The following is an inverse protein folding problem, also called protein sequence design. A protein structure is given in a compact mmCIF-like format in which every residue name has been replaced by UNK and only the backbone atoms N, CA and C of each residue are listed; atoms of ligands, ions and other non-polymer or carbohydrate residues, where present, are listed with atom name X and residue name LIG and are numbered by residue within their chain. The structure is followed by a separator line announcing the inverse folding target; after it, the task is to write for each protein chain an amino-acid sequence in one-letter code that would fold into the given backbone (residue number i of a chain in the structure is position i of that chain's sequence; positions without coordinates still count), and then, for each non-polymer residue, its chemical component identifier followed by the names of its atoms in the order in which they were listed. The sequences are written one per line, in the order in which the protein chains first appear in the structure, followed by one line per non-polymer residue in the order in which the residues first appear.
data_IF_125175081400
#
_entry.id   IF_125175081400
#
_cell.length_a   1.000
_cell.length_b   1.000
_cell.length_c   1.000
_cell.angle_alpha   90.00
_cell.angle_beta   90.00
_cell.angle_gamma   90.00
#
_symmetry.space_group_name_H-M   'P 1'
#
loop_
_entity.id
_entity.type
_entity.pdbx_description
1 polymer ?
#
# COMPACT_ATOMS: atom_id res chain seq x y z
N UNK A 1 -0.99 33.08 -2.12
CA UNK A 1 -1.58 31.84 -2.88
C UNK A 1 -1.58 30.09 -1.86
N UNK A 2 -2.32 29.81 -1.88
CA UNK A 2 -2.24 28.68 -1.84
C UNK A 2 -1.36 27.51 -2.50
N UNK A 3 -0.19 26.33 -2.56
CA UNK A 3 0.81 26.43 -3.50
C UNK A 3 -0.20 25.26 -3.91
N UNK A 4 -0.01 24.86 -5.78
CA UNK A 4 -0.61 23.67 -6.09
C UNK A 4 -0.23 22.61 -5.85
N UNK A 5 -1.02 21.76 -4.63
CA UNK A 5 -1.14 20.74 -4.48
C UNK A 5 0.07 19.47 -5.38
N UNK A 6 0.64 18.85 -5.35
CA UNK A 6 1.44 17.91 -6.12
C UNK A 6 0.31 17.41 -6.56
N UNK A 7 0.39 17.19 -7.99
CA UNK A 7 -0.46 16.70 -9.08
C UNK A 7 0.36 14.93 -8.74
N UNK A 8 -0.27 13.99 -8.17
CA UNK A 8 0.24 12.87 -8.07
C UNK A 8 -0.62 11.50 -9.08
N UNK A 9 -0.08 10.33 -9.50
CA UNK A 9 -0.30 10.05 -10.98
C UNK A 9 0.21 8.72 -10.35
N UNK A 10 -0.63 7.58 -9.56
CA UNK A 10 -0.28 6.28 -9.87
C UNK A 10 -0.34 5.66 -10.82
N UNK A 11 0.83 4.73 -11.47
CA UNK A 11 0.24 3.68 -12.61
C UNK A 11 0.38 2.32 -12.42
N UNK A 12 -0.17 1.05 -13.35
CA UNK A 12 0.11 0.30 -13.54
C UNK A 12 1.93 0.32 -13.84
N UNK A 13 2.70 -1.80 -13.51
CA UNK A 13 3.66 -1.42 -14.36
C UNK A 13 3.98 -1.55 -15.53
N UNK A 14 4.95 -0.92 -15.12
CA UNK A 14 5.84 0.02 -16.72
C UNK A 14 7.21 -0.77 -16.97
N UNK A 15 6.53 -2.16 -16.95
CA UNK A 15 7.74 -3.12 -17.89
C UNK A 15 7.38 -3.41 -19.44
N UNK A 16 6.15 -3.76 -19.44
CA UNK A 16 5.85 -4.50 -20.62
C UNK A 16 4.91 -3.14 -21.52
N UNK A 17 4.06 -2.45 -20.59
CA UNK A 17 3.54 -1.52 -21.11
C UNK A 17 4.33 0.33 -20.69
N UNK A 18 4.94 0.66 -21.04
CA UNK A 18 5.50 1.53 -20.63
C UNK A 18 4.61 2.90 -21.23
N UNK A 19 3.73 3.39 -20.18
CA UNK A 19 3.26 4.57 -20.38
C UNK A 19 3.78 5.67 -19.45
N UNK A 20 4.67 5.85 -18.93
CA UNK A 20 4.69 6.87 -18.07
C UNK A 20 5.22 8.06 -18.90
N UNK A 21 6.35 8.10 -20.08
CA UNK A 21 5.76 8.77 -20.87
C UNK A 21 5.13 10.38 -21.85
N UNK A 22 4.02 9.47 -21.63
CA UNK A 22 2.71 10.20 -22.38
C UNK A 22 2.36 10.66 -20.93
N UNK A 23 2.49 9.77 -20.05
CA UNK A 23 2.13 11.33 -18.42
C UNK A 23 2.77 12.44 -18.06
N UNK A 24 4.36 11.99 -18.27
CA UNK A 24 5.22 13.02 -18.12
C UNK A 24 4.92 14.26 -19.07
N UNK A 25 4.47 14.41 -20.68
CA UNK A 25 3.79 14.99 -21.49
C UNK A 25 2.64 15.62 -21.14
N UNK A 26 1.74 15.23 -20.49
CA UNK A 26 0.04 15.47 -20.02
C UNK A 26 0.74 16.25 -19.07
N UNK A 27 0.99 16.19 -18.23
CA UNK A 27 1.73 17.00 -17.32
C UNK A 27 2.07 18.23 -17.69
N UNK A 28 3.07 18.11 -18.56
CA UNK A 28 4.11 19.30 -18.76
C UNK A 28 5.63 19.08 -18.87
N UNK A 29 5.91 18.13 -18.05
CA UNK A 29 6.78 17.25 -17.59
C UNK A 29 8.06 17.61 -18.88
N UNK A 30 8.67 18.47 -19.51
CA UNK A 30 9.40 18.44 -20.69
C UNK A 30 10.88 18.42 -20.61
N UNK A 31 11.12 18.31 -19.17
CA UNK A 31 12.37 18.76 -18.92
C UNK A 31 13.28 17.57 -17.93
N UNK A 32 14.03 17.76 -17.25
CA UNK A 32 14.59 16.56 -16.41
C UNK A 32 14.05 15.85 -15.52
N UNK A 33 13.70 14.42 -14.93
CA UNK A 33 12.82 13.76 -14.78
C UNK A 33 13.88 12.97 -13.40
N UNK A 34 13.63 13.38 -12.01
CA UNK A 34 14.00 12.59 -10.72
C UNK A 34 13.75 11.20 -11.11
N UNK A 35 14.75 10.62 -10.91
CA UNK A 35 13.78 8.63 -10.70
C UNK A 35 14.00 8.02 -9.38
N UNK A 36 13.66 7.23 -8.71
CA UNK A 36 13.48 6.85 -7.76
C UNK A 36 13.38 5.08 -8.20
N UNK A 37 14.82 4.35 -8.40
CA UNK A 37 14.32 3.19 -8.89
C UNK A 37 14.94 2.18 -7.05
N UNK A 38 14.16 1.47 -6.79
CA UNK A 38 14.84 0.73 -5.78
C UNK A 38 15.10 -1.08 -6.29
N UNK A 39 15.59 -1.05 -7.54
CA UNK A 39 15.87 -2.51 -8.28
C UNK A 39 16.54 -2.94 -7.40
N UNK A 40 15.47 -4.18 -6.88
CA UNK A 40 16.87 -5.56 -5.97
C UNK A 40 17.88 -5.08 -5.42
N UNK A 41 17.84 -3.67 -4.96
CA UNK A 41 19.22 -3.75 -4.26
C UNK A 41 20.10 -2.91 -5.51
N UNK A 42 20.71 -4.11 -5.65
CA UNK A 42 22.03 -4.10 -6.77
C UNK A 42 21.74 -3.94 -8.17
N UNK A 43 20.74 -3.65 -8.46
CA UNK A 43 20.12 -3.71 -10.05
C UNK A 43 19.60 -2.00 -9.59
N UNK A 44 19.60 -0.98 -9.08
CA UNK A 44 19.26 0.28 -8.94
C UNK A 44 19.57 0.88 -10.32
N UNK A 45 21.22 0.54 -10.57
CA UNK A 45 21.57 1.58 -12.00
C UNK A 45 20.45 0.53 -13.77
N UNK A 46 19.78 -0.35 -12.92
CA UNK A 46 19.02 -1.41 -14.35
C UNK A 46 17.52 -0.26 -14.41
N UNK A 47 17.98 1.13 -15.19
CA UNK A 47 17.00 2.24 -15.51
C UNK A 47 16.80 2.36 -16.83
N UNK A 48 17.82 1.11 -17.62
CA UNK A 48 17.41 1.75 -19.51
C UNK A 48 17.06 1.80 -20.11
N UNK A 49 15.80 1.22 -20.34
CA UNK A 49 14.49 0.93 -20.54
C UNK A 49 13.77 1.92 -20.07
N UNK A 50 13.08 2.22 -19.25
CA UNK A 50 12.93 3.19 -18.64
C UNK A 50 13.48 4.96 -18.90
N UNK A 51 14.62 4.99 -19.44
CA UNK A 51 15.65 6.10 -19.73
C UNK A 51 15.01 6.07 -21.12
N UNK A 52 15.37 5.14 -21.86
CA UNK A 52 15.01 5.21 -23.30
C UNK A 52 13.32 5.94 -23.85
N UNK A 53 12.83 4.85 -22.78
CA UNK A 53 10.84 5.47 -22.90
C UNK A 53 10.81 6.99 -22.69
N UNK A 54 11.69 7.72 -21.53
CA UNK A 54 11.45 9.01 -21.35
C UNK A 54 12.23 10.12 -22.18
N UNK A 55 13.34 9.47 -23.43
CA UNK A 55 14.35 10.16 -23.97
C UNK A 55 15.32 10.38 -23.44
N UNK A 56 16.10 9.71 -22.24
CA UNK A 56 17.03 9.66 -21.50
C UNK A 56 17.13 10.97 -20.91
N UNK A 57 16.07 11.46 -20.24
CA UNK A 57 15.61 12.66 -19.47
C UNK A 57 16.01 12.63 -17.80
N UNK A 58 15.98 11.03 -17.54
CA UNK A 58 15.92 10.52 -16.13
C UNK A 58 17.26 11.29 -15.72
N UNK A 59 16.96 11.28 -14.18
CA UNK A 59 17.99 11.57 -13.07
C UNK A 59 17.99 10.71 -12.15
N UNK A 60 18.79 9.13 -12.00
CA UNK A 60 18.90 8.05 -11.12
C UNK A 60 19.09 9.15 -9.66
N UNK A 61 18.32 9.00 -8.92
CA UNK A 61 18.81 9.69 -7.39
C UNK A 61 19.93 8.27 -6.65
N UNK A 62 19.99 7.26 -7.18
CA UNK A 62 20.54 5.89 -6.87
C UNK A 62 20.47 6.36 -5.25
N UNK A 63 19.28 6.57 -4.37
CA UNK A 63 18.69 6.09 -2.76
C UNK A 63 19.75 5.36 -2.31
N UNK A 64 19.36 4.25 -2.49
CA UNK A 64 20.10 3.14 -1.66
C UNK A 64 21.47 3.05 -1.91
N UNK A 65 22.06 2.88 -3.12
CA UNK A 65 23.84 3.34 -2.91
C UNK A 65 24.17 4.72 -1.94
N UNK A 66 23.93 5.72 -2.20
CA UNK A 66 24.10 7.10 -1.67
C UNK A 66 24.06 6.91 0.28
N UNK A 67 22.56 5.79 0.61
CA UNK A 67 22.37 5.56 1.91
C UNK A 67 23.44 4.40 2.45
N UNK A 68 23.99 3.34 1.63
CA UNK A 68 25.01 2.83 1.93
C UNK A 68 26.41 3.26 1.93
N UNK A 69 26.46 4.34 1.10
CA UNK A 69 27.64 4.89 1.40
C UNK A 69 27.87 6.13 2.77
N UNK A 70 26.17 6.47 2.92
CA UNK A 70 26.29 7.13 4.13
C UNK A 70 26.42 6.08 5.61
N UNK A 71 25.67 4.54 5.23
CA UNK A 71 26.37 3.87 6.59
C UNK A 71 28.15 3.43 6.52
N UNK A 72 28.39 3.04 5.44
CA UNK A 72 29.76 3.39 5.48
C UNK A 72 30.75 4.07 6.07
N UNK A 73 30.72 5.16 5.96
CA UNK A 73 30.98 6.43 7.07
C UNK A 73 30.23 6.51 8.20
N UNK A 74 29.01 6.51 8.65
CA UNK A 74 28.53 6.46 10.19
C UNK A 74 28.00 5.06 10.16
N UNK A 75 28.74 4.59 11.49
CA UNK A 75 29.19 3.17 11.50
C UNK A 75 27.75 2.98 12.65
N UNK A 76 27.64 3.81 13.50
CA UNK A 76 26.55 4.00 14.48
C UNK A 76 25.32 4.08 14.19
N UNK A 77 24.92 5.05 12.88
CA UNK A 77 23.92 5.06 12.41
C UNK A 77 23.35 4.03 11.79
N UNK A 78 24.32 3.06 11.08
CA UNK A 78 24.08 1.94 10.55
C UNK A 78 23.39 0.85 11.79
N UNK A 79 24.42 0.65 12.70
CA UNK A 79 23.76 -0.33 13.74
C UNK A 79 22.83 -0.33 14.02
N UNK A 80 22.16 1.18 14.46
CA UNK A 80 21.26 2.05 14.79
C UNK A 80 19.70 1.31 13.75
N UNK A 81 20.18 1.54 12.63
CA UNK A 81 19.01 1.70 11.87
C UNK A 81 18.51 0.12 11.82
N UNK A 82 20.16 -0.81 11.77
CA UNK A 82 19.69 -2.54 11.90
C UNK A 82 18.97 -2.87 13.34
N UNK A 83 19.76 -2.36 14.33
CA UNK A 83 18.85 -2.83 14.89
C UNK A 83 17.39 -2.55 15.09
N UNK A 84 16.93 -0.86 14.47
CA UNK A 84 15.50 -0.85 14.28
C UNK A 84 14.86 -1.74 13.48
N UNK A 85 15.49 -2.18 12.33
CA UNK A 85 14.74 -3.29 11.23
C UNK A 85 14.53 -4.50 11.68
N UNK A 86 15.28 -4.85 12.84
CA UNK A 86 15.63 -6.34 13.32
C UNK A 86 13.77 -5.98 14.90
N UNK A 87 13.99 -5.52 14.86
CA UNK A 87 12.69 -5.10 15.87
C UNK A 87 11.02 -5.00 14.80
N UNK A 88 11.41 -4.33 13.73
CA UNK A 88 10.15 -4.26 12.88
C UNK A 88 9.90 -5.47 12.61
N UNK A 89 10.79 -6.21 11.96
CA UNK A 89 10.90 -7.76 11.36
C UNK A 89 10.75 -8.52 12.50
N UNK A 90 10.80 -8.32 13.71
CA UNK A 90 10.06 -8.93 14.80
C UNK A 90 8.47 -8.74 15.05
N UNK A 91 8.57 -7.48 15.29
CA UNK A 91 7.06 -7.04 15.58
C UNK A 91 6.21 -7.71 14.10
N UNK A 92 6.17 -7.59 12.86
CA UNK A 92 5.62 -8.30 12.19
C UNK A 92 5.33 -9.37 12.04
N UNK A 93 6.55 -10.59 12.44
CA UNK A 93 6.39 -12.06 12.45
C UNK A 93 5.49 -12.49 13.83
N UNK A 94 5.60 -11.57 14.69
CA UNK A 94 4.02 -11.52 15.98
C UNK A 94 2.80 -11.54 15.68
N UNK A 95 2.86 -10.03 14.83
CA UNK A 95 1.83 -9.65 14.07
C UNK A 95 0.69 -10.54 13.42
N UNK A 96 1.70 -11.63 12.57
CA UNK A 96 1.35 -12.28 11.51
C UNK A 96 0.75 -13.67 12.31
N UNK A 97 1.33 -14.12 13.14
CA UNK A 97 0.79 -15.22 13.94
C UNK A 97 -0.62 -14.93 14.68
N UNK A 98 -1.00 -13.80 14.56
CA UNK A 98 -2.62 -13.07 14.91
C UNK A 98 -3.32 -13.09 14.09
N UNK A 99 -2.49 -12.45 13.44
CA UNK A 99 -3.12 -11.89 11.75
C UNK A 99 -3.94 -13.34 11.07
N UNK A 100 -3.43 -14.50 11.09
CA UNK A 100 -3.75 -15.68 10.90
C UNK A 100 -4.08 -16.25 11.14
N UNK A 101 -4.75 -16.30 12.72
CA UNK A 101 -5.92 -16.35 13.23
C UNK A 101 -7.21 -16.08 13.10
N UNK A 102 -7.16 -14.49 13.14
CA UNK A 102 -7.90 -13.76 12.94
C UNK A 102 -8.98 -13.76 11.25
N UNK A 103 -7.68 -13.85 10.38
CA UNK A 103 -7.86 -13.54 9.20
C UNK A 103 -8.88 -15.20 8.32
N UNK A 104 -8.28 -16.34 8.77
CA UNK A 104 -9.06 -17.83 8.85
C UNK A 104 -10.27 -17.33 9.38
N UNK A 105 -10.44 -17.32 10.88
CA UNK A 105 -11.58 -17.13 10.76
C UNK A 105 -12.78 -16.01 10.24
N UNK A 106 -12.34 -14.67 9.53
CA UNK A 106 -13.03 -13.93 8.76
C UNK A 106 -13.02 -14.52 7.62
N UNK A 107 -12.24 -15.38 7.38
CA UNK A 107 -12.42 -16.22 5.73
C UNK A 107 -13.48 -17.30 5.65
N UNK A 108 -13.62 -17.77 7.08
CA UNK A 108 -14.74 -18.97 6.84
C UNK A 108 -16.13 -18.25 6.83
N UNK A 109 -16.18 -16.57 7.68
CA UNK A 109 -17.19 -16.52 7.81
C UNK A 109 -18.15 -16.19 6.41
N UNK A 110 -17.12 -15.32 6.02
CA UNK A 110 -17.45 -14.50 4.42
C UNK A 110 -18.08 -15.87 3.38
N UNK A 111 -16.95 -17.01 3.43
CA UNK A 111 -17.43 -18.39 2.95
C UNK A 111 -18.80 -18.99 2.88
N UNK A 112 -19.08 -18.57 4.20
CA UNK A 112 -20.52 -19.25 4.73
C UNK A 112 -21.68 -19.00 3.89
N UNK A 113 -22.49 -19.52 3.66
CA UNK A 113 -24.21 -19.79 2.59
C UNK A 113 -25.04 -19.97 3.63
N UNK A 114 -25.86 -19.07 3.83
CA UNK A 114 -27.02 -18.85 4.40
C UNK A 114 -28.05 -20.32 4.19
N UNK A 115 -27.67 -20.83 2.49
CA UNK A 115 -28.19 -21.88 3.00
C UNK A 115 -27.83 -23.24 3.25
N UNK A 116 -26.33 -23.08 3.38
CA UNK A 116 -25.50 -23.83 3.93
C UNK A 116 -25.99 -24.88 5.44
N UNK A 117 -25.61 -26.19 4.99
CA UNK A 117 -26.12 -27.16 6.29
C UNK A 117 -25.09 -26.44 8.34
N UNK A 118 -25.38 -26.43 8.85
CA UNK A 118 -24.50 -26.19 10.11
C UNK A 118 -23.17 -26.66 10.21
N UNK A 119 -22.45 -25.56 10.66
CA UNK A 119 -20.88 -25.77 10.46
C UNK A 119 -20.59 -26.92 11.12
N UNK A 120 -21.11 -27.21 11.94
CA UNK A 120 -21.12 -29.15 13.16
C UNK A 120 -21.30 -30.06 12.38
N UNK A 121 -22.24 -29.89 11.44
CA UNK A 121 -22.23 -31.03 10.07
C UNK A 121 -21.51 -31.01 9.13
N UNK A 122 -20.12 -30.77 9.23
CA UNK A 122 -19.03 -30.40 7.99
C UNK A 122 -18.39 -31.69 8.43
N UNK A 123 -17.91 -32.73 9.57
CA UNK A 123 -17.11 -33.30 9.98
C UNK A 123 -17.81 -34.73 9.76
N UNK A 124 -19.30 -34.92 9.60
CA UNK A 124 -20.43 -35.69 8.93
C UNK A 124 -19.77 -35.90 7.50
N UNK A 125 -19.27 -35.94 6.86
CA UNK A 125 -19.02 -35.50 5.43
C UNK A 125 -19.77 -36.49 4.45
N UNK A 126 -20.10 -37.62 4.85
CA UNK A 126 -21.05 -38.70 3.68
C UNK A 126 -22.74 -38.72 3.99
N UNK A 127 -23.19 -37.24 4.45
CA UNK A 127 -24.42 -37.15 3.98
C UNK A 127 -25.33 -36.04 3.82
N UNK A 128 -24.59 -34.62 3.25
CA UNK A 128 -24.55 -33.65 3.78
C UNK A 128 -25.37 -32.92 2.49
N UNK A 129 -25.07 -33.72 1.29
CA UNK A 129 -25.83 -33.52 -0.15
C UNK A 129 -27.67 -33.93 0.17
N UNK A 130 -27.37 -34.77 0.53
CA UNK A 130 -29.01 -35.65 0.72
C UNK A 130 -29.97 -35.27 2.53
N UNK A 131 -28.61 -34.35 3.31
CA UNK A 131 -29.36 -33.58 4.32
C UNK A 131 -30.34 -32.27 3.69
N UNK A 132 -29.29 -31.44 3.49
CA UNK A 132 -29.59 -30.73 3.08
C UNK A 132 -30.69 -29.73 1.61
N UNK A 133 -30.43 -31.37 1.21
CA UNK A 133 -32.23 -31.26 -0.12
C UNK A 133 -33.33 -31.32 0.63
N UNK A 134 -33.27 -31.81 1.80
CA UNK A 134 -34.31 -32.73 2.55
C UNK A 134 -35.14 -31.52 3.24
N UNK A 135 -34.15 -31.01 4.19
CA UNK A 135 -34.90 -30.05 4.86
C UNK A 135 -34.06 -28.51 4.59
N UNK A 136 -34.73 -28.25 3.47
CA UNK A 136 -34.22 -26.55 2.63
C UNK A 136 -34.75 -25.36 3.85
N UNK A 137 -33.66 -24.90 3.95
CA UNK A 137 -34.39 -23.10 4.70
C UNK A 137 -35.22 -22.74 4.19
N UNK A 138 -36.27 -22.66 4.28
CA UNK A 138 -37.12 -21.64 4.01
C UNK A 138 -36.37 -19.96 3.58
N UNK A 139 -36.84 -18.97 2.89
CA UNK A 139 -36.61 -17.95 2.04
C UNK A 139 -36.79 -16.97 3.58
N UNK A 140 -37.66 -17.05 4.51
CA UNK A 140 -37.79 -16.56 5.94
C UNK A 140 -36.67 -16.68 6.78
N UNK A 141 -36.47 -18.37 7.01
CA UNK A 141 -34.89 -18.73 8.11
C UNK A 141 -33.53 -18.34 7.20
N UNK A 142 -33.68 -18.23 5.89
CA UNK A 142 -32.66 -18.25 5.05
C UNK A 142 -31.78 -16.40 4.99
N UNK A 143 -32.86 -15.36 5.03
CA UNK A 143 -32.96 -14.52 5.39
C UNK A 143 -32.28 -13.62 7.05
N UNK A 144 -32.77 -14.64 7.99
CA UNK A 144 -32.52 -14.72 9.44
C UNK A 144 -31.07 -15.21 9.47
N UNK A 145 -30.83 -16.14 8.77
CA UNK A 145 -29.14 -16.68 8.52
C UNK A 145 -28.54 -15.10 8.15
N UNK A 146 -28.53 -14.82 7.02
CA UNK A 146 -27.93 -14.16 6.26
C UNK A 146 -27.66 -12.48 7.24
N UNK A 147 -28.95 -11.97 8.05
CA UNK A 147 -28.74 -10.76 8.39
C UNK A 147 -27.69 -11.63 9.91
N UNK A 148 -28.04 -12.39 10.01
CA UNK A 148 -26.48 -12.81 11.38
C UNK A 148 -25.27 -12.70 10.82
N UNK A 149 -24.92 -13.48 9.68
CA UNK A 149 -23.83 -13.51 9.00
C UNK A 149 -23.20 -12.20 8.75
N UNK A 150 -24.07 -11.25 8.32
CA UNK A 150 -23.49 -9.80 8.31
C UNK A 150 -22.97 -9.00 9.60
N UNK A 151 -24.13 -9.74 10.67
CA UNK A 151 -23.16 -8.86 12.01
C UNK A 151 -21.85 -9.77 12.08
N UNK A 152 -21.72 -10.69 11.83
CA UNK A 152 -20.46 -11.74 12.31
C UNK A 152 -19.63 -11.44 11.10
N UNK A 153 -19.73 -11.37 9.91
CA UNK A 153 -18.57 -10.55 9.02
C UNK A 153 -18.12 -9.43 9.34
N UNK A 154 -18.81 -8.21 10.27
CA UNK A 154 -18.87 -6.86 10.47
C UNK A 154 -17.86 -6.95 11.43
N UNK A 155 -17.87 -7.96 12.47
CA UNK A 155 -16.91 -8.17 13.94
C UNK A 155 -15.66 -8.79 13.86
N UNK A 156 -15.88 -9.16 12.78
CA UNK A 156 -14.76 -10.44 12.21
C UNK A 156 -13.87 -8.91 11.38
N UNK A 157 -14.53 -8.36 10.81
CA UNK A 157 -13.42 -7.05 10.24
C UNK A 157 -13.06 -5.87 11.20
N UNK A 158 -13.81 -5.84 12.18
CA UNK A 158 -14.01 -4.43 12.88
C UNK A 158 -12.48 -5.25 13.53
N UNK A 159 -12.52 -6.60 13.93
CA UNK A 159 -11.80 -7.56 14.76
C UNK A 159 -9.89 -6.98 13.89
N UNK A 160 -10.04 -7.72 12.83
CA UNK A 160 -9.04 -7.21 11.80
C UNK A 160 -8.46 -5.79 11.48
N UNK A 161 -9.02 -4.90 11.71
CA UNK A 161 -8.91 -3.36 11.58
C UNK A 161 -8.72 -2.82 12.79
N UNK A 162 -8.68 -3.34 14.27
CA UNK A 162 -8.00 -3.07 15.62
C UNK A 162 -7.04 -3.97 15.70
N UNK A 163 -6.89 -5.27 15.06
CA UNK A 163 -5.21 -5.65 15.00
C UNK A 163 -4.24 -4.75 14.25
N UNK A 164 -4.69 -4.34 13.27
CA UNK A 164 -4.07 -3.67 12.21
C UNK A 164 -3.72 -2.00 12.81
N UNK A 165 -4.87 -1.65 13.14
CA UNK A 165 -4.46 -0.12 13.57
C UNK A 165 -3.62 -0.42 15.24
N UNK A 166 -3.40 -1.08 16.11
CA UNK A 166 -2.38 -1.44 17.31
C UNK A 166 -1.21 -1.72 16.60
N UNK A 167 -1.19 -2.37 15.33
CA UNK A 167 0.34 -2.97 14.83
C UNK A 167 0.74 -1.68 14.36
N UNK A 168 0.26 -0.94 13.97
CA UNK A 168 0.82 0.50 13.06
C UNK A 168 0.93 1.62 14.20
N UNK A 169 0.27 1.59 15.30
CA UNK A 169 0.99 2.11 16.41
C UNK A 169 2.15 1.93 17.24
N UNK A 170 2.40 0.74 16.72
CA UNK A 170 3.43 -0.15 17.72
C UNK A 170 4.88 0.30 16.69
N UNK A 171 4.61 0.29 15.74
CA UNK A 171 5.42 0.40 13.98
C UNK A 171 5.78 1.87 14.51
N UNK A 172 4.96 2.65 14.67
CA UNK A 172 5.03 4.25 14.60
C UNK A 172 5.89 4.69 16.18
N UNK A 173 5.80 3.59 17.27
CA UNK A 173 6.39 4.07 18.47
C UNK A 173 7.82 3.49 18.28
N UNK A 174 8.44 2.42 17.23
CA UNK A 174 9.44 1.80 17.20
C UNK A 174 10.26 3.37 16.38
N UNK A 175 9.59 3.92 14.69
CA UNK A 175 9.97 4.68 14.33
C UNK A 175 10.17 6.15 14.86
N UNK A 176 9.12 6.86 16.07
CA UNK A 176 9.67 7.79 16.82
C UNK A 176 10.96 8.12 17.74
N UNK A 177 10.79 6.50 18.73
CA UNK A 177 12.07 6.25 19.66
C UNK A 177 13.58 6.13 18.66
N UNK A 178 13.66 5.57 17.36
CA UNK A 178 14.68 5.90 16.10
C UNK A 178 15.04 7.49 16.41
N UNK A 179 14.26 7.79 15.66
CA UNK A 179 14.39 9.73 15.51
C UNK A 179 14.71 9.69 16.87
N UNK A 180 14.04 9.80 17.85
CA UNK A 180 14.56 10.82 19.33
C UNK A 180 15.74 10.54 19.75
N UNK A 181 15.99 8.88 19.42
CA UNK A 181 17.39 8.39 20.21
C UNK A 181 18.52 8.77 19.19
N UNK A 182 18.15 8.52 17.90
CA UNK A 182 19.19 8.12 16.65
C UNK A 182 19.82 9.56 16.13
N UNK A 183 18.55 10.57 16.30
CA UNK A 183 18.48 11.68 15.38
C UNK A 183 19.48 11.78 14.57
N UNK A 184 18.61 10.84 13.26
CA UNK A 184 19.58 10.68 12.20
C UNK A 184 19.42 12.40 11.30
N UNK A 185 19.11 12.53 11.34
CA UNK A 185 18.41 14.74 10.51
C UNK A 185 19.73 15.27 11.20
N UNK A 186 20.10 15.46 12.30
CA UNK A 186 21.73 16.13 12.96
C UNK A 186 22.68 15.47 12.32
N UNK A 187 22.79 14.03 11.39
CA UNK A 187 24.21 13.63 11.04
C UNK A 187 24.68 14.38 9.70
N UNK A 188 26.00 14.87 9.48
CA UNK A 188 26.48 15.64 9.08
C UNK A 188 26.83 14.68 7.49
N UNK A 189 27.17 13.57 7.74
CA UNK A 189 27.25 12.31 6.25
C UNK A 189 25.75 12.61 5.89
N UNK A 190 25.10 12.23 6.56
CA UNK A 190 22.79 11.81 6.14
C UNK A 190 22.85 13.12 5.81
N UNK A 191 22.82 14.48 6.21
CA UNK A 191 22.44 15.99 5.61
C UNK A 191 23.33 16.23 4.60
N UNK A 192 24.27 15.92 4.36
CA UNK A 192 25.22 16.48 3.07
C UNK A 192 24.49 15.41 1.65
N UNK A 193 23.70 14.18 2.31
CA UNK A 193 23.15 13.73 1.28
C UNK A 193 21.77 14.09 0.93
N UNK A 194 21.05 14.26 1.75
CA UNK A 194 19.91 14.84 1.65
C UNK A 194 19.98 16.20 0.81
N UNK A 195 20.54 17.07 1.46
CA UNK A 195 20.90 18.38 -0.03
C UNK A 195 21.62 18.22 -1.27
N UNK A 196 22.22 17.13 -1.24
CA UNK A 196 22.79 16.46 -2.73
C UNK A 196 21.54 16.06 -3.25
N UNK A 197 20.34 15.33 -2.76
CA UNK A 197 19.34 14.53 -3.52
C UNK A 197 18.27 15.98 -3.59
N UNK A 198 18.11 16.47 -2.70
CA UNK A 198 17.25 18.19 -2.97
C UNK A 198 17.16 18.82 -3.92
N UNK A 199 18.93 19.10 -4.27
CA UNK A 199 19.52 20.17 -4.98
C UNK A 199 18.91 19.41 -6.42
N UNK A 200 19.38 18.05 -6.96
CA UNK A 200 18.96 16.65 -8.05
C UNK A 200 17.38 17.10 -8.13
N UNK A 201 16.66 16.90 -7.44
CA UNK A 201 15.00 17.00 -6.92
C UNK A 201 15.06 18.47 -7.88
N UNK A 202 15.23 19.58 -7.18
CA UNK A 202 14.73 21.33 -7.77
C UNK A 202 15.03 21.12 -8.80
N UNK A 203 16.18 20.66 -9.83
CA UNK A 203 16.49 21.02 -11.09
C UNK A 203 15.44 20.18 -11.82
N UNK A 204 14.52 19.14 -11.27
CA UNK A 204 13.82 18.22 -12.09
C UNK A 204 12.45 19.04 -12.40
N UNK A 205 11.74 18.98 -13.44
CA UNK A 205 10.27 19.29 -13.63
C UNK A 205 9.18 17.97 -13.28
N UNK A 206 9.67 16.71 -12.72
CA UNK A 206 9.02 15.49 -11.90
C UNK A 206 10.02 14.22 -11.31
N UNK A 207 9.32 14.03 -10.43
CA UNK A 207 9.61 12.32 -9.75
C UNK A 207 8.95 11.74 -10.43
N UNK A 208 9.47 10.62 -10.45
CA UNK A 208 9.29 9.12 -10.97
C UNK A 208 9.64 7.79 -9.88
N UNK A 209 9.49 7.80 -9.74
CA UNK A 209 9.58 6.62 -8.39
C UNK A 209 8.31 5.39 -8.88
N UNK A 210 9.40 4.49 -9.03
CA UNK A 210 9.57 3.26 -9.87
C UNK A 210 9.29 1.71 -8.46
N UNK A 211 8.97 0.29 -9.32
CA UNK A 211 9.20 -0.41 -8.24
C UNK A 211 10.50 -0.93 -7.72
N UNK A 212 10.57 -1.83 -7.03
CA UNK A 212 11.46 -2.80 -6.23
C UNK A 212 10.73 -3.90 -5.31
N UNK A 213 12.13 -3.87 -4.02
CA UNK A 213 11.69 -4.37 -2.80
C UNK A 213 11.04 -2.97 -1.53
N UNK A 214 9.62 -3.00 -1.61
CA UNK A 214 8.83 -1.84 -1.29
C UNK A 214 9.41 -1.63 -0.15
N UNK A 215 9.96 -2.51 1.45
CA UNK A 215 10.72 -1.84 2.60
C UNK A 215 12.11 -1.42 2.55
N UNK A 216 12.49 -2.11 1.63
CA UNK A 216 13.90 -1.40 1.18
C UNK A 216 13.56 0.41 0.47
N UNK A 217 12.91 0.02 -0.12
CA UNK A 217 12.36 1.36 -0.69
C UNK A 217 11.88 2.49 0.17
N UNK A 218 10.82 2.37 1.23
CA UNK A 218 10.36 3.18 1.77
C UNK A 218 11.35 3.25 3.08
N UNK A 219 12.18 2.15 3.41
CA UNK A 219 13.29 2.49 4.42
C UNK A 219 13.97 3.85 4.15
N UNK A 220 14.73 3.75 2.74
CA UNK A 220 15.59 4.73 2.18
C UNK A 220 14.95 6.21 2.20
N UNK A 221 13.93 5.88 1.10
CA UNK A 221 12.76 7.36 1.29
C UNK A 221 12.60 7.93 2.58
N UNK A 222 12.04 7.40 3.91
CA UNK A 222 12.39 7.48 5.05
C UNK A 222 13.65 8.80 5.42
N UNK A 223 14.74 7.46 5.27
CA UNK A 223 15.84 8.07 5.83
C UNK A 223 16.58 8.69 5.02
N UNK A 224 16.10 9.59 3.89
CA UNK A 224 16.41 10.48 2.67
C UNK A 224 15.86 11.34 2.82
N UNK A 225 14.70 11.43 3.89
CA UNK A 225 13.35 12.89 3.76
C UNK A 225 12.97 12.95 2.48
N UNK A 226 12.37 12.04 1.53
CA UNK A 226 12.07 12.04 -0.09
C UNK A 226 10.80 12.89 -0.23
N UNK A 227 9.48 12.28 1.13
CA UNK A 227 8.81 12.94 1.12
C UNK A 227 8.92 14.68 1.21
N UNK A 228 9.73 14.87 2.25
CA UNK A 228 10.10 16.20 2.70
C UNK A 228 10.38 17.64 0.90
N UNK A 229 11.36 16.75 0.57
CA UNK A 229 12.11 17.32 -0.51
C UNK A 229 11.30 17.43 -1.85
N UNK A 230 10.04 16.43 -2.24
CA UNK A 230 9.33 16.00 -3.07
C UNK A 230 8.92 17.98 -3.69
N UNK A 231 8.52 18.81 -2.69
CA UNK A 231 8.52 20.18 -2.73
C UNK A 231 7.18 20.44 -3.39
N UNK A 232 6.18 19.40 -3.24
CA UNK A 232 5.05 20.12 -4.51
C UNK A 232 5.23 19.73 -6.03
N UNK A 233 5.91 18.96 -6.67
CA UNK A 233 6.43 18.73 -7.76
C UNK A 233 5.44 17.40 -7.88
N UNK A 234 5.15 17.37 -9.29
CA UNK A 234 4.97 16.21 -9.77
C UNK A 234 5.15 15.25 -9.36
N UNK A 235 4.70 13.84 -9.26
CA UNK A 235 4.95 12.26 -8.69
C UNK A 235 4.50 11.67 -9.62
N UNK A 236 5.24 10.86 -10.04
CA UNK A 236 4.23 9.27 -11.16
C UNK A 236 5.30 8.58 -10.45
N UNK A 237 4.45 7.68 -9.78
CA UNK A 237 4.72 6.20 -9.24
C UNK A 237 3.75 5.01 -9.84
N UNK A 238 4.74 3.81 -9.52
CA UNK A 238 4.22 2.56 -9.93
C UNK A 238 4.88 1.50 -9.34
N UNK A 239 3.99 0.18 -8.79
CA UNK A 239 4.64 -0.82 -8.38
C UNK A 239 4.64 -0.60 -6.84
N UNK A 240 5.94 -0.69 -6.32
CA UNK A 240 6.39 -0.68 -4.75
C UNK A 240 6.27 0.33 -4.50
N UNK A 241 6.55 1.77 -5.88
CA UNK A 241 6.58 3.36 -5.64
C UNK A 241 5.11 3.70 -5.15
N UNK A 242 4.12 2.91 -5.98
CA UNK A 242 2.53 3.36 -5.75
C UNK A 242 2.67 3.26 -3.95
N UNK A 243 2.98 1.90 -4.06
CA UNK A 243 2.40 1.21 -2.25
C UNK A 243 3.16 2.31 -1.79
N UNK A 244 4.34 2.46 -1.08
CA UNK A 244 5.19 3.34 -0.34
C UNK A 244 4.57 5.15 -0.45
N UNK A 245 3.94 5.42 -1.39
CA UNK A 245 3.00 6.93 -1.29
C UNK A 245 1.68 6.66 -0.48
N UNK A 246 1.46 5.46 -0.06
CA UNK A 246 -0.12 5.63 0.83
C UNK A 246 -0.41 5.62 1.73
N UNK A 247 -1.24 6.28 2.61
CA UNK A 247 -0.95 5.91 3.96
C UNK A 247 -0.38 4.88 4.76
N UNK A 248 -0.51 3.43 4.48
CA UNK A 248 -0.05 2.04 4.69
C UNK A 248 0.23 1.51 3.68
N UNK A 249 0.93 0.70 3.55
CA UNK A 249 1.79 -0.40 2.76
C UNK A 249 1.43 -2.00 3.66
N UNK A 250 0.27 -2.37 2.82
CA UNK A 250 0.06 -3.54 2.73
C UNK A 250 0.66 -4.51 1.46
N UNK A 251 1.26 -5.39 2.15
CA UNK A 251 1.62 -6.63 1.13
C UNK A 251 0.49 -7.63 1.19
N UNK A 252 0.52 -8.34 -0.16
CA UNK A 252 -0.63 -8.74 -0.45
C UNK A 252 0.02 -10.25 -1.83
N UNK A 253 0.10 -11.49 -1.53
CA UNK A 253 0.20 -12.59 -2.72
C UNK A 253 -0.81 -13.61 -2.19
N UNK A 254 -2.23 -13.95 -2.92
CA UNK A 254 -2.71 -14.91 -3.07
C UNK A 254 -2.41 -16.18 -3.27
N UNK A 255 -1.59 -15.71 -4.74
CA UNK A 255 -0.77 -17.11 -5.73
C UNK A 255 0.47 -16.86 -5.37
N UNK A 256 1.30 -16.68 -4.13
CA UNK A 256 2.58 -16.57 -4.56
C UNK A 256 3.31 -18.59 -5.12
N UNK A 257 4.49 -18.73 -5.18
CA UNK A 257 5.60 -19.94 -5.37
C UNK A 257 5.11 -20.65 -3.95
N UNK A 258 5.25 -20.71 -3.06
CA UNK A 258 5.05 -21.19 -1.39
C UNK A 258 3.73 -21.18 -0.81
N UNK A 259 3.03 -20.82 -1.72
CA UNK A 259 1.41 -20.78 -0.86
C UNK A 259 0.64 -19.86 -0.25
N UNK A 260 -0.49 -19.99 -0.43
CA UNK A 260 -1.21 -18.54 -0.39
C UNK A 260 -1.12 -17.84 0.56
N UNK A 261 -0.61 -16.65 1.00
CA UNK A 261 -0.37 -15.68 1.83
C UNK A 261 -1.75 -14.72 2.38
N UNK A 262 -1.39 -14.14 3.41
CA UNK A 262 -2.60 -13.12 3.67
C UNK A 262 -2.21 -11.82 3.75
N UNK A 263 -3.10 -11.13 3.42
CA UNK A 263 -2.86 -10.07 3.09
C UNK A 263 -2.13 -9.12 4.68
N UNK A 264 -0.84 -8.33 4.67
CA UNK A 264 -0.35 -8.00 5.60
C UNK A 264 -0.10 -6.13 5.76
N UNK A 265 -0.21 -5.91 6.84
CA UNK A 265 0.01 -4.15 6.81
C UNK A 265 1.39 -4.62 7.51
N UNK A 266 2.60 -4.05 6.56
CA UNK A 266 3.42 -3.59 6.62
C UNK A 266 4.41 -2.54 7.32
N UNK A 267 4.15 -1.54 6.88
CA UNK A 267 4.63 -0.38 7.85
C UNK A 267 3.50 0.84 7.24
N UNK A 268 3.48 2.27 7.96
CA UNK A 268 2.92 3.05 7.59
C UNK A 268 3.76 3.50 6.62
N UNK A 269 3.00 4.49 5.53
CA UNK A 269 3.42 5.12 4.05
C UNK A 269 4.12 6.02 4.24
N UNK A 270 4.28 6.50 3.06
CA UNK A 270 4.22 8.29 3.31
C UNK A 270 3.14 9.51 3.65
N UNK A 271 2.30 8.70 3.06
CA UNK A 271 1.00 9.78 2.84
C UNK A 271 0.92 10.58 1.75
N UNK A 272 1.38 10.46 0.95
CA UNK A 272 1.35 11.30 -0.47
C UNK A 272 -0.08 10.84 -1.35
N UNK A 273 -0.08 9.93 -1.11
CA UNK A 273 -1.81 8.58 -1.71
C UNK A 273 -2.56 8.94 -1.12
N UNK A 274 -3.46 10.00 -0.07
CA UNK A 274 -4.12 9.08 0.98
C UNK A 274 -5.40 8.68 0.56
N UNK A 275 -6.12 7.78 1.18
CA UNK A 275 -6.67 6.68 1.18
C UNK A 275 -7.13 5.67 0.42
N UNK A 276 -6.02 5.13 -0.47
CA UNK A 276 -5.83 4.08 -0.91
C UNK A 276 -5.00 3.15 -0.59
N UNK A 277 -5.43 1.79 -1.02
CA UNK A 277 -4.31 1.03 -0.70
C UNK A 277 -4.09 0.38 -2.15
N UNK A 278 -2.70 0.75 -2.69
CA UNK A 278 -2.31 0.32 -3.81
C UNK A 278 -2.26 -1.00 -4.51
N UNK A 279 -2.81 -1.30 -5.22
CA UNK A 279 -2.89 -2.91 -5.43
C UNK A 279 -1.95 -3.35 -7.27
N UNK A 280 -0.51 -2.94 -7.41
CA UNK A 280 0.01 -3.43 -8.40
C UNK A 280 -0.06 -4.61 -8.47
N UNK A 281 -0.17 -5.19 -10.34
CA UNK A 281 -0.24 -6.44 -10.62
C UNK A 281 -1.66 -7.68 -10.05
N UNK A 282 -2.82 -6.67 -9.62
CA UNK A 282 -3.84 -7.41 -9.12
C UNK A 282 -4.19 -8.42 -9.55
N UNK A 283 -4.53 -8.53 -10.98
CA UNK A 283 -4.92 -9.86 -11.57
C UNK A 283 -3.82 -11.01 -11.30
N UNK A 284 -2.51 -10.63 -11.02
CA UNK A 284 -1.71 -11.95 -10.93
C UNK A 284 -1.42 -12.55 -9.71
N UNK A 285 -1.55 -11.33 -8.57
CA UNK A 285 -1.42 -11.57 -7.58
C UNK A 285 -2.72 -12.11 -6.68
N UNK A 286 -4.00 -11.43 -6.73
CA UNK A 286 -5.08 -11.65 -5.64
C UNK A 286 -5.92 -12.74 -6.50
N UNK A 287 -6.58 -13.26 -5.76
CA UNK A 287 -7.76 -14.00 -6.09
C UNK A 287 -9.14 -13.49 -6.74
N UNK A 288 -8.95 -12.28 -7.04
CA UNK A 288 -9.77 -11.63 -7.68
C UNK A 288 -11.61 -12.34 -8.18
N UNK A 289 -11.44 -13.91 -8.36
CA UNK A 289 -12.44 -14.16 -8.83
C UNK A 289 -13.30 -14.84 -7.43
N UNK A 290 -12.63 -14.77 -6.22
CA UNK A 290 -13.57 -14.87 -4.94
C UNK A 290 -13.71 -13.79 -4.69
N UNK A 291 -14.80 -13.40 -4.82
CA UNK A 291 -15.98 -12.38 -4.39
C UNK A 291 -16.05 -12.51 -2.74
N UNK A 292 -15.92 -13.55 -2.07
CA UNK A 292 -16.09 -13.30 -0.60
C UNK A 292 -14.70 -12.95 -0.05
N UNK A 293 -14.01 -13.49 -0.66
CA UNK A 293 -12.71 -12.75 -0.22
C UNK A 293 -11.68 -11.52 -0.74
N UNK A 294 -12.37 -11.10 -1.54
CA UNK A 294 -12.20 -9.67 -2.36
C UNK A 294 -13.54 -8.78 -1.24
N UNK A 295 -14.17 -8.68 -0.92
CA UNK A 295 -15.34 -8.51 -0.56
C UNK A 295 -14.57 -8.25 1.77
N UNK A 296 -14.37 -9.29 2.14
CA UNK A 296 -13.34 -8.89 3.37
C UNK A 296 -12.42 -8.54 3.18
N UNK A 297 -11.33 -8.71 2.11
CA UNK A 297 -10.37 -7.36 1.50
C UNK A 297 -10.47 -5.98 1.73
N UNK A 298 -11.82 -5.61 0.67
CA UNK A 298 -12.34 -4.04 0.61
C UNK A 298 -12.71 -3.35 2.25
N UNK A 299 -13.77 -4.27 2.86
CA UNK A 299 -14.37 -3.87 3.97
C UNK A 299 -13.00 -3.91 5.10
N UNK A 300 -12.14 -4.99 5.08
CA UNK A 300 -11.09 -4.60 5.71
C UNK A 300 -10.13 -3.31 5.70
N UNK A 301 -9.79 -3.17 4.60
CA UNK A 301 -9.61 -1.36 4.15
C UNK A 301 -10.25 -0.37 3.89
N UNK A 302 -11.38 -0.61 3.74
CA UNK A 302 -12.61 0.75 3.68
C UNK A 302 -12.63 1.58 4.89
N UNK A 303 -12.92 2.67 4.46
CA UNK A 303 -13.03 3.94 3.34
C UNK A 303 -11.86 3.58 2.78
N UNK A 304 -10.44 3.34 2.40
CA UNK A 304 -9.59 3.55 1.46
C UNK A 304 -9.98 2.55 0.62
N UNK A 305 -9.50 3.12 -0.40
CA UNK A 305 -9.62 2.81 -2.03
C UNK A 305 -8.69 1.78 -2.16
N UNK A 306 -9.23 0.37 -2.56
CA UNK A 306 -8.80 -0.85 -2.81
C UNK A 306 -7.98 -0.51 -4.64
N UNK A 307 -6.96 0.33 -4.82
CA UNK A 307 -7.03 0.27 -6.05
C UNK A 307 -6.15 -0.75 -7.05
N UNK A 308 -6.94 -1.53 -8.02
CA UNK A 308 -6.38 -2.28 -9.06
C UNK A 308 -5.53 -2.05 -9.55
N UNK A 309 -4.33 -1.87 -9.94
CA UNK A 309 -2.63 -1.10 -10.52
C UNK A 309 -2.71 -2.31 -11.69
N UNK A 310 -3.29 -2.99 -12.48
CA UNK A 310 -2.90 -3.73 -13.60
C UNK A 310 -2.07 -3.16 -14.96
N UNK A 311 -1.59 -3.59 -15.47
CA UNK A 311 -0.83 -2.33 -16.38
C UNK A 311 -1.94 -1.91 -17.61
N UNK A 312 -1.72 -0.75 -17.81
CA UNK A 312 -1.89 0.33 -18.27
C UNK A 312 -3.02 1.49 -17.13
N UNK A 313 -3.09 0.41 -16.03
CA UNK A 313 -3.94 1.31 -15.10
C UNK A 313 -3.38 2.49 -14.70
N UNK A 314 -4.37 3.91 -14.75
CA UNK A 314 -3.45 4.89 -14.41
C UNK A 314 -5.09 5.74 -12.81
N UNK A 315 -4.26 6.41 -11.97
CA UNK A 315 -5.41 7.28 -11.23
C UNK A 315 -4.26 8.11 -10.77
N UNK A 316 -5.31 9.01 -10.62
CA UNK A 316 -4.90 10.56 -10.67
C UNK A 316 -5.60 11.49 -9.33
N UNK A 317 -4.69 11.94 -8.51
CA UNK A 317 -4.71 12.72 -7.62
C UNK A 317 -4.97 14.08 -7.91
N UNK A 318 -5.82 14.92 -7.63
CA UNK A 318 -6.27 16.43 -8.33
C UNK A 318 -5.84 17.42 -6.51
N UNK A 319 -5.27 16.77 -5.41
CA UNK A 319 -5.22 17.76 -4.47
C UNK A 319 -6.35 17.04 -3.32
N UNK A 320 -7.91 17.00 -4.34
CA UNK A 320 -9.47 16.39 -3.47
C UNK A 320 -9.71 15.15 -3.63
N UNK A 321 -9.86 15.02 -4.95
CA UNK A 321 -10.04 13.58 -4.93
C UNK A 321 -9.23 12.65 -6.08
N UNK A 322 -9.53 11.04 -6.00
CA UNK A 322 -9.02 10.75 -6.83
C UNK A 322 -9.93 10.65 -8.57
N UNK A 323 -9.21 10.11 -9.59
CA UNK A 323 -10.43 9.87 -10.70
C UNK A 323 -9.43 8.46 -11.58
N UNK A 324 -9.91 7.87 -11.88
CA UNK A 324 -9.18 6.19 -12.66
C UNK A 324 -9.80 6.81 -14.06
N UNK A 325 -8.92 6.54 -14.66
CA UNK A 325 -9.16 6.82 -16.18
C UNK A 325 -9.62 5.24 -16.53
N UNK A 326 -10.11 4.77 -17.77
CA UNK A 326 -10.68 3.29 -18.32
C UNK A 326 -9.87 2.41 -17.93
N UNK A 327 -10.59 1.33 -17.56
CA UNK A 327 -9.71 0.09 -17.67
C UNK A 327 -8.98 0.05 -16.29
N UNK A 328 -8.72 1.56 -15.08
CA UNK A 328 -8.43 1.31 -13.84
C UNK A 328 -9.36 0.94 -12.83
N UNK A 329 -9.65 0.11 -12.51
CA UNK A 329 -10.41 -0.87 -11.18
C UNK A 329 -10.13 -0.40 -9.56
N UNK A 330 -11.31 -0.49 -9.04
CA UNK A 330 -10.84 -0.61 -7.46
C UNK A 330 -11.93 -1.46 -7.01
N UNK A 331 -11.86 -2.86 -6.11
CA UNK A 331 -11.58 -3.84 -5.30
C UNK A 331 -13.19 -2.45 -4.48
N UNK A 332 -14.94 -2.89 -4.46
CA UNK A 332 -15.52 -2.34 -3.64
C UNK A 332 -15.79 -3.35 -2.61
N UNK A 333 -16.85 -2.66 -1.39
CA UNK A 333 -16.90 -3.68 -0.71
C UNK A 333 -18.16 -5.31 -0.21
N UNK A 334 -18.15 -5.36 -1.84
CA UNK A 334 -18.88 -6.51 -1.87
C UNK A 334 -17.90 -7.50 -3.03
N UNK A 335 -16.72 -7.36 -2.96
CA UNK A 335 -15.56 -7.88 -3.46
C UNK A 335 -15.63 -7.70 -5.25
N UNK A 336 -16.12 -6.99 -5.86
CA UNK A 336 -16.10 -6.93 -7.31
C UNK A 336 -15.38 -6.04 -7.35
N UNK A 337 -15.01 -5.70 -8.68
CA UNK A 337 -14.04 -4.51 -9.71
C UNK A 337 -15.30 -3.62 -9.97
N UNK A 338 -14.69 -2.53 -9.48
CA UNK A 338 -15.99 -1.61 -10.39
C UNK A 338 -14.79 -0.03 -10.42
N UNK A 339 -15.85 0.45 -11.33
CA UNK A 339 -15.32 1.63 -12.04
C UNK A 339 -15.42 2.82 -10.69
N UNK A 340 -14.08 4.11 -10.39
CA UNK A 340 -14.33 4.63 -9.40
C UNK A 340 -15.71 5.82 -9.76
N UNK A 341 -16.51 6.23 -10.92
CA UNK A 341 -17.44 6.93 -10.47
C UNK A 341 -19.13 6.46 -9.79
N UNK A 342 -18.48 5.12 -9.44
CA UNK A 342 -19.39 4.81 -8.70
C UNK A 342 -19.11 4.67 -7.23
N UNK A 343 -18.19 4.91 -6.34
CA UNK A 343 -17.53 5.00 -5.25
C UNK A 343 -17.82 7.38 -4.28
N UNK A 344 -18.11 7.47 -5.24
CA UNK A 344 -18.04 8.80 -4.75
C UNK A 344 -18.81 9.74 -3.92
N UNK A 345 -19.96 8.75 -2.87
CA UNK A 345 -20.44 8.42 -1.77
C UNK A 345 -19.22 8.44 -0.29
N UNK A 346 -18.39 8.09 -0.35
CA UNK A 346 -17.85 7.75 0.47
C UNK A 346 -16.67 9.06 1.03
N UNK A 347 -17.27 9.69 2.18
CA UNK A 347 -16.10 10.77 2.62
C UNK A 347 -14.78 10.45 2.92
N UNK A 348 -13.34 11.16 2.37
CA UNK A 348 -11.87 10.98 2.78
C UNK A 348 -12.02 11.18 4.32
N UNK A 349 -12.35 12.07 4.67
CA UNK A 349 -11.86 12.88 6.17
C UNK A 349 -12.53 11.73 7.00
N UNK A 350 -13.33 10.82 7.26
CA UNK A 350 -14.04 9.78 8.39
C UNK A 350 -12.70 9.33 9.16
N UNK A 351 -11.08 9.02 8.38
CA UNK A 351 -10.25 8.90 9.56
C UNK A 351 -9.29 9.62 9.79
N UNK A 352 -9.77 10.80 9.92
CA UNK A 352 -8.99 12.16 10.95
C UNK A 352 -9.00 12.15 11.66
N UNK A 353 -10.38 11.85 12.50
CA UNK A 353 -10.16 11.85 13.94
C UNK A 353 -10.21 10.78 14.75
N UNK A 354 -9.96 9.92 14.34
CA UNK A 354 -9.28 8.52 14.96
C UNK A 354 -7.18 8.66 15.01
N UNK A 355 -7.30 9.65 13.91
CA UNK A 355 -5.17 9.25 13.80
C UNK A 355 -5.02 11.09 14.57
N UNK A 356 -6.10 11.94 14.37
CA UNK A 356 -6.18 13.05 14.87
C UNK A 356 -5.49 13.52 16.54
N UNK A 357 -5.22 12.80 16.89
CA UNK A 357 -4.37 12.56 18.38
C UNK A 357 -2.43 12.43 18.00
N UNK A 358 -2.19 12.95 16.89
CA UNK A 358 -0.88 12.85 16.33
C UNK A 358 -0.38 13.97 15.66
N UNK A 359 -1.04 15.31 16.27
CA UNK A 359 -0.86 16.48 14.96
C UNK A 359 0.91 16.24 16.12
N UNK A 360 1.85 16.30 14.81
CA UNK A 360 3.16 16.86 15.08
C UNK A 360 3.22 18.27 15.64
N UNK A 361 3.23 18.57 16.75
CA UNK A 361 3.67 19.66 17.04
C UNK A 361 4.85 20.46 16.26
N UNK A 362 4.31 21.23 15.15
CA UNK A 362 4.90 22.18 14.81
C UNK A 362 4.80 23.38 15.73
N UNK A 363 5.62 23.34 16.62
CA UNK A 363 5.97 24.74 17.14
C UNK A 363 7.62 24.96 17.17
N UNK A 364 7.24 26.49 16.21
CA UNK A 364 8.72 27.56 16.19
C UNK A 364 9.74 27.15 15.76
#
# INVERSE_FOLDING_TARGET
MPQPQARLILLGPQRNAITVAEELEAIGAFGRVALITAGWQEREDDDGNLQQAIGHRGVNLYLHRRTDEVFAEDRELFAAHRKRQDQLRLLRDLYNVRLDAYISAAKTLFHHSPHAAPLAYRTYAASTAQFAARMGVDDEEAQDHEAMLAVLRDDAVRTLRELDAHHLRLIADIHDRFEAQVRPHDRPELRRVRQEVAEVIDQCDAVAIAGGHVATLLGRMRLLDIRQQLGGKPVIAWSAGAMVLTDRVVLFHDRPPEGPGNAEVLDIGLGLAPGVVALPHATKRLALEDMPRMAMFAQRFSPALCLALDPYARARWNGESWSLDAGTWCIDESGRLASKEVADELDPNSWIEGAAGVALSVEQ
#
